data_IF_235744612470
#
_entry.id   IF_235744612470
#
_cell.length_a   1.000
_cell.length_b   1.000
_cell.length_c   1.000
_cell.angle_alpha   90.00
_cell.angle_beta   90.00
_cell.angle_gamma   90.00
#
_symmetry.space_group_name_H-M   'P 1'
#
loop_
_entity.id
_entity.type
_entity.pdbx_description
1 polymer ?
#
# COMPACT_ATOMS: atom_id res chain seq x y z
N UNK A 1 -28.34 -16.04 9.07
CA UNK A 1 -28.24 -14.92 8.09
C UNK A 1 -26.94 -14.88 7.36
N UNK A 2 -26.67 -14.62 6.00
CA UNK A 2 -24.97 -14.34 6.18
C UNK A 2 -25.16 -13.03 6.10
N UNK A 3 -23.84 -12.57 6.78
CA UNK A 3 -23.90 -11.30 7.16
C UNK A 3 -23.19 -10.82 6.10
N UNK A 4 -23.98 -9.95 5.77
CA UNK A 4 -23.34 -8.20 4.54
C UNK A 4 -22.34 -8.33 5.20
N UNK A 5 -21.33 -7.95 4.25
CA UNK A 5 -19.92 -7.41 3.76
C UNK A 5 -20.00 -5.63 4.64
N UNK A 6 -19.44 -5.58 6.26
CA UNK A 6 -19.25 -4.43 6.24
C UNK A 6 -17.88 -3.94 5.32
N UNK A 7 -18.62 -2.31 4.84
CA UNK A 7 -17.59 -1.32 4.87
C UNK A 7 -16.45 -1.12 5.63
N UNK A 8 -15.70 -0.35 5.21
CA UNK A 8 -14.47 -0.18 6.32
C UNK A 8 -14.26 0.76 6.34
N UNK A 9 -13.27 0.76 4.96
CA UNK A 9 -13.01 1.81 4.27
C UNK A 9 -13.90 2.96 3.25
N UNK A 10 -13.76 3.77 2.94
CA UNK A 10 -14.40 4.52 1.33
C UNK A 10 -13.41 4.38 0.31
N UNK A 11 -14.63 4.03 -0.58
CA UNK A 11 -13.69 3.82 -1.50
C UNK A 11 -15.16 2.74 -2.95
N UNK A 12 -14.26 2.44 -3.93
CA UNK A 12 -15.35 2.05 -4.83
C UNK A 12 -15.24 0.62 -5.36
N UNK A 13 -14.36 -0.35 -4.22
CA UNK A 13 -14.35 -1.79 -4.27
C UNK A 13 -16.12 -2.27 -4.09
N UNK A 14 -16.39 -3.38 -4.70
CA UNK A 14 -17.31 -4.42 -4.48
C UNK A 14 -17.12 -5.33 -3.30
N UNK A 15 -18.16 -5.75 -2.78
CA UNK A 15 -17.74 -6.51 -1.83
C UNK A 15 -17.20 -8.09 -2.35
N UNK A 16 -16.34 -8.20 -1.93
CA UNK A 16 -15.20 -9.44 -1.91
C UNK A 16 -14.30 -9.09 -3.14
N UNK A 17 -14.35 -7.91 -3.75
CA UNK A 17 -13.58 -7.60 -4.88
C UNK A 17 -12.03 -7.61 -4.44
N UNK A 18 -11.36 -8.54 -5.41
CA UNK A 18 -9.58 -8.58 -5.17
C UNK A 18 -8.98 -6.88 -5.33
N UNK A 19 -8.35 -6.64 -4.15
CA UNK A 19 -7.44 -6.06 -3.88
C UNK A 19 -5.75 -6.16 -4.52
N UNK A 20 -5.73 -7.33 -4.80
CA UNK A 20 -4.38 -7.94 -5.55
C UNK A 20 -4.53 -7.88 -7.15
N UNK A 21 -3.53 -8.43 -7.77
CA UNK A 21 -3.26 -8.50 -9.27
C UNK A 21 -2.59 -9.38 -9.18
N UNK A 22 -2.69 -10.60 -9.89
CA UNK A 22 -1.43 -11.87 -10.12
C UNK A 22 -1.36 -11.18 -11.41
N UNK A 23 0.20 -11.65 -11.84
CA UNK A 23 1.04 -11.26 -12.55
C UNK A 23 1.35 -13.00 -13.01
N UNK A 24 1.60 -14.02 -14.14
CA UNK A 24 1.87 -14.83 -14.43
C UNK A 24 3.45 -14.79 -14.60
N UNK A 25 4.10 -15.73 -14.08
CA UNK A 25 6.00 -15.66 -14.60
C UNK A 25 6.20 -15.35 -16.25
N UNK A 26 5.41 -15.88 -16.75
CA UNK A 26 5.69 -15.72 -18.29
C UNK A 26 5.01 -14.35 -18.70
N UNK A 27 4.53 -13.47 -18.13
CA UNK A 27 4.30 -12.13 -18.65
C UNK A 27 4.78 -11.31 -17.61
N UNK A 28 5.67 -11.95 -16.51
CA UNK A 28 6.03 -11.03 -15.80
C UNK A 28 7.66 -10.64 -16.10
N UNK A 29 8.12 -9.23 -15.96
CA UNK A 29 9.65 -9.06 -16.26
C UNK A 29 10.98 -9.86 -15.51
N UNK A 30 10.11 -10.25 -14.26
CA UNK A 30 11.47 -10.77 -13.60
C UNK A 30 11.45 -12.52 -13.92
N UNK A 31 10.64 -12.86 -14.68
CA UNK A 31 10.43 -14.48 -14.95
C UNK A 31 9.58 -15.08 -13.67
N UNK A 32 9.47 -14.53 -12.48
CA UNK A 32 8.98 -14.89 -11.69
C UNK A 32 7.41 -14.62 -11.57
N UNK A 33 6.80 -15.41 -10.53
CA UNK A 33 5.60 -15.15 -10.68
C UNK A 33 5.31 -13.85 -9.85
N UNK A 34 4.67 -12.74 -9.81
CA UNK A 34 4.29 -11.62 -9.16
C UNK A 34 2.83 -11.58 -8.87
N UNK A 35 2.53 -10.97 -7.72
CA UNK A 35 1.61 -10.33 -6.93
C UNK A 35 1.38 -8.90 -6.67
N UNK A 36 0.57 -8.21 -7.02
CA UNK A 36 0.76 -6.34 -6.93
C UNK A 36 -0.51 -5.89 -5.81
N UNK A 37 0.08 -5.87 -4.58
CA UNK A 37 -0.90 -5.47 -3.74
C UNK A 37 -0.73 -3.78 -4.01
N UNK A 38 -1.99 -3.03 -4.75
CA UNK A 38 -2.15 -1.57 -5.06
C UNK A 38 -3.47 -0.93 -4.48
N UNK A 39 -3.16 -0.20 -3.50
CA UNK A 39 -4.49 0.44 -2.95
C UNK A 39 -4.67 0.11 -1.32
N UNK A 40 -6.19 0.16 -0.95
CA UNK A 40 -6.47 -0.71 0.80
C UNK A 40 -6.35 -2.06 0.69
N UNK A 41 -5.93 -2.16 1.99
CA UNK A 41 -6.03 -3.74 2.19
C UNK A 41 -7.55 -3.72 2.36
N UNK A 42 -8.25 -4.50 1.67
CA UNK A 42 -9.87 -4.62 1.31
C UNK A 42 -10.54 -3.03 2.27
N UNK A 43 -11.35 -2.81 1.28
CA UNK A 43 -12.34 -2.04 1.43
C UNK A 43 -13.60 -2.17 2.64
N UNK A 44 -13.73 -3.75 2.51
CA UNK A 44 -14.79 -4.12 3.27
C UNK A 44 -14.00 -5.03 4.41
N UNK A 45 -14.17 -5.61 5.68
CA UNK A 45 -14.07 -6.66 6.75
C UNK A 45 -14.24 -8.15 6.45
N UNK A 46 -12.88 -8.44 6.46
CA UNK A 46 -12.86 -10.08 6.43
C UNK A 46 -13.25 -10.95 7.59
N UNK A 47 -14.09 -10.60 8.71
CA UNK A 47 -14.17 -10.90 9.90
C UNK A 47 -14.73 -12.21 9.25
N UNK A 48 -15.07 -13.10 10.40
CA UNK A 48 -16.03 -14.45 9.47
C UNK A 48 -15.90 -14.43 8.45
N UNK A 49 -15.41 -13.92 7.24
CA UNK A 49 -15.23 -14.37 5.72
C UNK A 49 -13.76 -14.73 5.31
N UNK A 50 -14.46 -16.40 4.99
CA UNK A 50 -13.34 -17.13 4.11
C UNK A 50 -13.29 -17.29 2.11
N UNK A 51 -14.36 -16.64 2.20
CA UNK A 51 -14.32 -16.34 0.96
C UNK A 51 -12.76 -15.80 -0.02
N UNK A 52 -12.82 -14.46 0.27
CA UNK A 52 -11.67 -13.43 0.13
C UNK A 52 -9.95 -13.93 0.16
N UNK A 53 -9.85 -14.52 1.62
CA UNK A 53 -8.65 -15.04 2.23
C UNK A 53 -8.10 -16.44 1.18
N UNK A 54 -9.62 -17.48 0.82
CA UNK A 54 -9.70 -18.63 0.23
C UNK A 54 -9.45 -18.06 -1.25
N UNK A 55 -9.75 -17.32 -2.52
CA UNK A 55 -9.42 -16.51 -3.20
C UNK A 55 -8.12 -16.27 -3.42
N UNK A 56 -6.96 -15.14 -2.67
CA UNK A 56 -5.65 -14.76 -2.12
C UNK A 56 -5.03 -16.02 -2.38
N UNK A 57 -5.45 -17.06 -1.49
CA UNK A 57 -4.20 -18.64 -1.48
C UNK A 57 -4.74 -18.95 -2.92
N UNK A 58 -5.91 -19.27 -3.34
CA UNK A 58 -5.73 -20.05 -4.61
C UNK A 58 -4.97 -19.32 -5.97
N UNK A 59 -5.51 -17.68 -5.95
CA UNK A 59 -4.71 -17.38 -6.73
C UNK A 59 -3.00 -17.50 -6.46
N UNK A 60 -2.56 -17.53 -5.49
CA UNK A 60 -1.30 -17.50 -4.70
C UNK A 60 -0.52 -18.59 -5.43
N UNK A 61 -1.29 -20.14 -5.21
CA UNK A 61 -0.74 -21.20 -5.54
C UNK A 61 -0.54 -21.44 -6.74
N UNK A 62 -1.62 -21.11 -7.41
CA UNK A 62 -2.20 -20.80 -8.91
C UNK A 62 -0.60 -20.61 -10.03
N UNK A 63 -0.67 -19.17 -9.54
CA UNK A 63 0.98 -18.64 -10.04
C UNK A 63 2.53 -19.01 -9.31
N UNK A 64 2.13 -19.80 -8.06
CA UNK A 64 3.60 -19.90 -7.68
C UNK A 64 3.50 -20.88 -8.17
N UNK A 65 2.86 -22.04 -7.80
CA UNK A 65 3.19 -23.41 -8.34
C UNK A 65 3.88 -24.14 -7.28
N UNK A 66 4.37 -23.57 -6.16
CA UNK A 66 5.09 -24.02 -5.11
C UNK A 66 7.17 -23.54 -5.59
N UNK A 67 6.63 -22.53 -6.60
CA UNK A 67 7.91 -21.72 -6.66
C UNK A 67 8.27 -20.37 -6.11
N UNK A 68 9.15 -19.88 -6.57
CA UNK A 68 9.52 -18.15 -6.14
C UNK A 68 8.59 -17.14 -6.26
N UNK A 69 8.07 -16.16 -5.47
CA UNK A 69 7.27 -15.30 -6.02
C UNK A 69 7.09 -13.79 -5.63
N UNK A 70 7.34 -13.07 -5.97
CA UNK A 70 7.53 -11.54 -5.70
C UNK A 70 5.92 -10.42 -5.79
N UNK A 71 6.19 -10.44 -4.74
CA UNK A 71 4.72 -9.25 -3.99
C UNK A 71 5.25 -8.16 -4.18
N UNK A 72 4.47 -7.14 -5.21
CA UNK A 72 5.09 -5.79 -5.16
C UNK A 72 4.03 -5.05 -4.04
N UNK A 73 4.16 -3.75 -3.10
CA UNK A 73 3.41 -3.59 -2.49
C UNK A 73 3.67 -1.92 -2.47
N UNK A 74 2.05 -1.42 -2.86
CA UNK A 74 2.27 -0.22 -2.63
C UNK A 74 0.51 0.46 -1.81
N UNK A 75 0.57 0.33 -0.89
CA UNK A 75 -0.42 0.03 0.08
C UNK A 75 -0.36 1.21 1.22
N UNK A 76 -1.66 1.94 1.50
CA UNK A 76 -1.60 2.64 2.55
C UNK A 76 -2.26 2.45 3.83
N UNK A 77 -2.31 0.48 3.84
CA UNK A 77 -2.77 -0.27 4.77
C UNK A 77 -4.17 -0.55 4.54
N UNK A 78 -4.91 -1.23 5.60
CA UNK A 78 -6.58 -1.82 5.27
C UNK A 78 -6.96 -2.37 6.53
N UNK A 79 -7.57 -3.02 6.75
CA UNK A 79 -7.91 -4.22 7.57
C UNK A 79 -7.09 -5.15 8.12
N UNK A 80 -6.96 -5.36 9.58
CA UNK A 80 -5.83 -5.81 9.87
C UNK A 80 -6.28 -7.18 9.97
N UNK A 81 -7.47 -8.08 9.87
CA UNK A 81 -7.60 -9.52 9.82
C UNK A 81 -7.11 -10.04 8.21
N UNK A 82 -7.37 -9.14 7.51
CA UNK A 82 -7.16 -9.24 6.23
C UNK A 82 -5.66 -9.79 6.39
N UNK A 83 -4.98 -8.45 6.58
CA UNK A 83 -3.68 -8.55 6.53
C UNK A 83 -2.81 -9.53 7.31
N UNK A 84 -3.55 -9.91 8.07
CA UNK A 84 -2.89 -10.99 9.36
C UNK A 84 -3.01 -12.70 8.64
N UNK A 85 -4.52 -12.92 8.04
CA UNK A 85 -5.20 -13.87 6.92
C UNK A 85 -3.55 -14.23 6.17
N UNK A 86 -3.57 -13.29 5.25
CA UNK A 86 -2.84 -13.02 4.07
C UNK A 86 -1.05 -13.38 4.57
N UNK A 87 -0.76 -12.58 5.87
CA UNK A 87 0.28 -12.95 6.26
C UNK A 87 0.24 -14.41 6.56
N UNK A 88 -0.04 -15.04 7.21
CA UNK A 88 -0.34 -16.53 7.59
C UNK A 88 -0.48 -17.53 6.19
N UNK A 89 -0.78 -17.67 5.37
CA UNK A 89 -1.24 -17.52 4.07
C UNK A 89 0.44 -17.79 3.10
N UNK A 90 0.90 -16.29 3.10
CA UNK A 90 2.51 -16.61 2.99
C UNK A 90 3.35 -16.98 3.67
N UNK A 91 3.34 -16.96 5.29
CA UNK A 91 4.40 -17.22 5.88
C UNK A 91 3.83 -19.53 5.73
N UNK A 92 2.65 -19.82 5.29
CA UNK A 92 2.78 -21.45 5.19
C UNK A 92 3.18 -21.60 3.42
N UNK A 93 3.40 -21.02 2.86
CA UNK A 93 4.07 -20.93 1.23
C UNK A 93 5.63 -21.65 1.33
N UNK A 94 5.30 -22.74 0.40
CA UNK A 94 6.97 -23.39 0.27
C UNK A 94 7.93 -22.51 -0.54
N UNK A 95 7.25 -21.84 -1.67
CA UNK A 95 8.09 -20.77 -2.62
C UNK A 95 8.69 -20.14 -1.37
N UNK A 96 9.90 -19.58 -1.78
CA UNK A 96 10.62 -18.12 -1.36
C UNK A 96 9.45 -17.04 -1.44
N UNK A 97 9.30 -16.48 -0.98
CA UNK A 97 8.69 -15.23 -0.87
C UNK A 97 9.27 -13.76 -0.64
N UNK A 98 9.16 -13.34 -1.98
CA UNK A 98 10.07 -11.93 -2.10
C UNK A 98 8.72 -10.74 -2.15
N UNK A 99 9.06 -9.75 -1.12
CA UNK A 99 8.47 -8.53 -0.82
C UNK A 99 9.22 -7.60 -1.61
N UNK A 100 8.53 -6.71 -2.08
CA UNK A 100 8.96 -4.98 -2.76
C UNK A 100 8.34 -4.12 -2.48
N UNK A 101 8.70 -3.23 -1.59
CA UNK A 101 8.11 -2.15 -1.21
C UNK A 101 8.40 -1.45 -2.47
N UNK A 102 7.23 -0.85 -3.28
CA UNK A 102 7.55 -0.16 -4.32
C UNK A 102 6.90 1.33 -4.27
N UNK A 103 6.35 1.70 -3.32
CA UNK A 103 5.82 3.30 -3.57
C UNK A 103 5.66 3.73 -1.83
N UNK A 104 4.41 2.56 -1.23
CA UNK A 104 4.10 2.58 0.30
C UNK A 104 3.57 1.38 0.72
N UNK A 105 4.04 1.19 1.65
CA UNK A 105 3.69 -0.03 2.99
C UNK A 105 3.77 0.62 4.08
N UNK A 106 1.80 1.20 4.36
CA UNK A 106 1.80 1.71 5.26
C UNK A 106 0.72 0.73 6.03
N UNK A 107 0.72 1.15 7.68
CA UNK A 107 -0.16 0.05 8.41
C UNK A 107 -0.34 -1.42 8.30
N UNK A 108 -1.39 -1.83 8.22
CA UNK A 108 -1.56 -3.48 7.61
C UNK A 108 -0.30 -3.79 6.45
N UNK A 109 -0.35 -3.04 5.74
CA UNK A 109 0.92 -3.74 4.84
C UNK A 109 1.70 -4.01 5.20
N UNK A 110 2.55 -3.10 6.42
CA UNK A 110 3.66 -3.52 6.86
C UNK A 110 3.65 -5.05 7.60
N UNK A 111 2.56 -5.23 8.00
CA UNK A 111 2.29 -6.91 8.85
C UNK A 111 2.34 -8.00 7.48
N UNK A 112 1.53 -6.99 6.04
CA UNK A 112 1.53 -8.36 5.33
C UNK A 112 2.94 -8.20 4.53
N UNK A 113 4.16 -7.23 4.73
CA UNK A 113 5.74 -6.86 4.22
C UNK A 113 6.63 -8.04 4.97
N UNK A 114 6.50 -8.15 6.68
CA UNK A 114 7.03 -8.47 7.29
C UNK A 114 6.64 -10.17 6.82
N UNK A 115 5.44 -10.96 6.62
CA UNK A 115 5.54 -12.21 5.84
C UNK A 115 6.53 -13.01 5.05
N UNK A 116 7.63 -11.78 4.56
CA UNK A 116 8.56 -12.07 3.22
C UNK A 116 9.52 -12.57 3.83
N UNK A 117 10.49 -13.42 2.88
CA UNK A 117 11.46 -14.27 3.28
C UNK A 117 13.03 -13.35 2.79
N UNK A 118 12.44 -12.32 2.17
CA UNK A 118 13.43 -11.30 1.41
C UNK A 118 12.65 -9.67 1.27
N UNK A 119 12.91 -8.99 2.03
CA UNK A 119 12.17 -7.13 1.45
C UNK A 119 12.82 -6.36 1.10
N UNK A 120 12.53 -6.10 0.01
CA UNK A 120 13.16 -5.02 -0.52
C UNK A 120 12.42 -3.54 -0.52
N UNK A 121 13.13 -2.79 -0.38
CA UNK A 121 12.62 -1.31 -0.38
C UNK A 121 12.87 -0.23 -1.43
N UNK A 122 12.12 -0.08 -2.59
CA UNK A 122 12.28 1.34 -3.10
C UNK A 122 13.29 2.18 -2.55
N UNK A 123 14.33 3.08 -2.90
CA UNK A 123 14.81 3.89 -2.28
C UNK A 123 14.15 5.21 -2.21
N UNK A 124 12.61 5.78 -3.18
CA UNK A 124 11.97 6.58 -3.06
C UNK A 124 10.45 6.14 -2.18
N UNK A 125 10.18 4.88 -1.90
CA UNK A 125 9.20 4.57 -1.38
C UNK A 125 9.60 4.53 0.94
N UNK A 126 8.15 4.45 1.20
CA UNK A 126 8.08 4.85 2.64
C UNK A 126 7.67 3.68 2.91
N UNK A 127 7.64 3.09 4.44
CA UNK A 127 7.25 2.16 5.83
C UNK A 127 6.35 3.19 6.72
N UNK A 128 5.30 3.06 7.18
CA UNK A 128 4.29 3.58 8.16
C UNK A 128 4.11 2.83 9.19
N UNK A 129 4.15 2.56 10.39
CA UNK A 129 3.73 2.03 11.48
C UNK A 129 2.90 2.94 12.89
N UNK A 130 2.06 2.24 12.81
CA UNK A 130 1.03 2.96 14.24
C UNK A 130 0.20 2.17 15.10
N UNK A 131 -0.54 2.92 16.12
CA UNK A 131 -1.33 1.75 16.48
C UNK A 131 -2.74 1.25 16.25
N UNK A 132 -3.33 0.31 15.80
CA UNK A 132 -4.63 -0.30 15.39
C UNK A 132 -5.17 0.91 15.73
N UNK A 133 -6.45 1.62 15.35
CA UNK A 133 -7.66 2.16 15.28
C UNK A 133 -9.10 1.08 14.68
N UNK A 134 -10.24 1.35 15.28
CA UNK A 134 -11.22 1.17 15.07
C UNK A 134 -11.84 2.71 14.62
N UNK A 135 -12.35 2.66 13.04
CA UNK A 135 -13.59 3.74 12.62
C UNK A 135 -14.52 3.45 13.22
N UNK A 136 -15.43 4.25 13.54
CA UNK A 136 -16.57 4.24 13.70
C UNK A 136 -17.18 5.74 13.43
N UNK A 137 -18.41 5.60 12.21
CA UNK A 137 -19.25 6.46 12.16
C UNK A 137 -20.85 6.35 12.38
N UNK A 138 -21.36 7.93 13.11
CA UNK A 138 -22.40 7.96 13.41
C UNK A 138 -22.99 6.56 14.37
N UNK A 139 -22.38 5.80 15.07
CA UNK A 139 -22.40 4.93 16.52
C UNK A 139 -22.92 5.80 17.58
N UNK A 140 -23.48 5.49 18.52
CA UNK A 140 -23.82 6.05 20.08
C UNK A 140 -23.11 4.64 20.61
N UNK A 141 -21.87 4.81 21.43
CA UNK A 141 -21.54 3.96 22.30
C UNK A 141 -21.64 4.36 23.30
N UNK A 142 -21.57 3.28 24.35
CA UNK A 142 -21.65 3.28 26.37
C UNK A 142 -20.12 2.84 26.72
N UNK A 143 -20.23 3.19 27.77
CA UNK A 143 -18.75 2.81 28.48
C UNK A 143 -18.16 1.63 28.02
N UNK A 144 -19.36 0.54 28.14
CA UNK A 144 -18.86 -0.97 28.34
C UNK A 144 -18.55 -1.16 26.98
N UNK A 145 -19.10 -0.62 25.95
CA UNK A 145 -18.65 -1.18 24.83
C UNK A 145 -17.03 -0.12 24.43
N UNK A 146 -17.18 0.71 24.73
CA UNK A 146 -16.17 1.43 24.63
C UNK A 146 -14.54 0.89 25.07
N UNK A 147 -14.42 0.31 26.61
CA UNK A 147 -13.82 -0.53 27.12
C UNK A 147 -13.41 -1.96 26.51
N UNK A 148 -14.69 -2.55 25.74
CA UNK A 148 -14.63 -4.31 25.31
C UNK A 148 -13.93 -3.23 24.00
N UNK A 149 -13.90 -2.80 23.45
CA UNK A 149 -13.02 -2.02 22.67
C UNK A 149 -11.41 -2.04 22.30
N UNK A 150 -11.24 -0.91 23.44
CA UNK A 150 -10.07 -0.55 24.12
C UNK A 150 -9.14 -2.09 24.31
N UNK A 151 -10.12 -3.04 24.83
CA UNK A 151 -9.37 -4.13 25.25
C UNK A 151 -8.89 -4.90 24.06
N UNK A 152 -9.83 -5.09 23.03
CA UNK A 152 -9.62 -5.55 21.93
C UNK A 152 -8.49 -4.50 20.83
N UNK A 153 -8.33 -3.60 20.94
CA UNK A 153 -7.57 -2.75 20.60
C UNK A 153 -5.68 -2.98 21.27
N UNK A 154 -5.85 -3.30 22.57
CA UNK A 154 -4.81 -3.57 22.64
C UNK A 154 -4.08 -5.17 22.73
N UNK A 155 -5.24 -6.15 22.51
CA UNK A 155 -4.79 -7.09 22.03
C UNK A 155 -4.09 -7.35 20.82
N UNK A 156 -4.74 -6.99 19.74
CA UNK A 156 -4.30 -6.53 18.28
C UNK A 156 -2.92 -6.03 18.43
N UNK A 157 -2.57 -4.81 19.24
CA UNK A 157 -1.79 -3.64 18.92
C UNK A 157 -0.31 -5.11 19.57
N UNK A 158 -0.87 -5.57 20.83
CA UNK A 158 0.10 -6.96 21.53
C UNK A 158 0.88 -7.88 20.05
N UNK A 159 -0.04 -8.25 19.56
CA UNK A 159 0.58 -9.10 18.23
C UNK A 159 0.91 -8.45 17.07
N UNK A 160 0.65 -7.49 17.07
CA UNK A 160 1.44 -6.59 15.92
C UNK A 160 2.81 -6.66 16.43
N UNK A 161 3.11 -5.80 17.40
CA UNK A 161 4.26 -5.69 18.48
C UNK A 161 5.06 -6.96 18.57
N UNK A 162 4.63 -8.06 18.46
CA UNK A 162 5.57 -9.08 18.73
C UNK A 162 6.05 -9.51 17.54
N UNK A 163 5.18 -9.27 15.77
CA UNK A 163 5.85 -9.54 15.22
C UNK A 163 7.16 -8.67 14.37
N UNK A 164 6.63 -7.38 14.42
CA UNK A 164 7.56 -6.14 14.60
C UNK A 164 8.92 -6.34 15.70
N UNK A 165 8.79 -6.68 16.65
CA UNK A 165 9.83 -7.00 17.51
C UNK A 165 10.79 -8.59 16.77
N UNK A 166 9.98 -9.02 16.80
CA UNK A 166 10.58 -10.43 15.83
C UNK A 166 11.28 -10.64 14.93
N UNK A 167 11.01 -9.35 14.08
CA UNK A 167 11.64 -9.31 12.49
C UNK A 167 12.36 -8.30 12.72
N UNK A 168 12.51 -7.13 13.26
CA UNK A 168 13.58 -5.88 13.74
C UNK A 168 14.54 -6.04 14.45
N UNK A 169 14.02 -7.06 15.99
CA UNK A 169 15.04 -7.07 17.04
C UNK A 169 15.23 -6.14 17.98
N UNK A 170 13.91 -4.81 17.34
CA UNK A 170 14.43 -3.43 18.29
C UNK A 170 12.88 -4.33 19.56
N UNK A 171 13.36 -3.02 20.73
CA UNK A 171 12.65 -3.74 21.93
C UNK A 171 11.69 -3.25 22.03
N UNK A 172 10.40 -4.43 22.71
CA UNK A 172 9.12 -3.83 22.60
C UNK A 172 8.82 -2.51 23.08
N UNK A 173 9.26 -1.89 24.00
CA UNK A 173 8.86 -0.75 24.79
C UNK A 173 9.13 0.71 23.37
N UNK A 174 10.45 -0.06 22.73
CA UNK A 174 10.56 1.15 21.31
C UNK A 174 9.49 0.87 20.27
N UNK A 175 9.18 0.08 20.09
CA UNK A 175 8.28 -0.61 19.08
C UNK A 175 7.09 0.48 19.38
N UNK A 176 6.83 0.29 20.45
CA UNK A 176 5.67 0.89 21.24
C UNK A 176 5.44 1.86 20.67
N UNK A 177 6.36 2.51 21.57
CA UNK A 177 6.65 4.45 21.15
C UNK A 177 6.27 4.39 19.88
N UNK A 178 6.80 3.72 19.07
CA UNK A 178 7.38 4.12 17.13
C UNK A 178 5.75 3.78 17.00
N UNK A 179 5.35 3.20 17.16
CA UNK A 179 3.35 2.96 16.87
C UNK A 179 2.56 3.75 17.29
N UNK A 180 2.48 4.33 18.70
CA UNK A 180 2.17 5.63 19.33
C UNK A 180 2.29 6.74 18.28
N UNK A 181 3.53 6.98 18.31
CA UNK A 181 4.11 8.52 17.35
C UNK A 181 3.56 8.41 15.78
N UNK A 182 3.14 7.27 15.59
CA UNK A 182 3.17 7.09 14.02
C UNK A 182 4.38 7.29 13.22
N UNK A 183 5.04 6.18 13.52
CA UNK A 183 6.44 6.93 12.41
C UNK A 183 6.17 6.41 11.19
N UNK A 184 7.25 7.11 10.52
CA UNK A 184 6.89 7.13 9.03
C UNK A 184 8.63 6.85 8.99
N UNK A 185 9.18 5.75 7.74
CA UNK A 185 10.47 5.90 7.98
C UNK A 185 10.94 5.31 6.39
N UNK A 186 11.65 5.99 5.98
CA UNK A 186 12.05 6.53 4.47
C UNK A 186 12.98 5.04 4.71
N UNK A 187 13.19 4.35 2.87
CA UNK A 187 14.11 2.97 2.67
C UNK A 187 15.29 3.10 3.61
N UNK A 188 15.77 3.68 3.71
CA UNK A 188 17.08 3.94 4.90
C UNK A 188 17.41 3.26 5.67
N UNK A 189 16.11 3.86 6.51
CA UNK A 189 15.26 3.84 8.11
C UNK A 189 14.83 2.68 7.88
N UNK A 190 13.97 1.93 7.04
CA UNK A 190 13.40 0.87 6.97
C UNK A 190 14.30 -0.04 7.23
N UNK A 191 15.50 -0.64 6.50
CA UNK A 191 16.58 -1.40 6.59
C UNK A 191 17.64 -1.43 8.10
N UNK A 192 17.58 0.39 8.32
CA UNK A 192 18.69 0.24 9.18
C UNK A 192 18.03 -0.14 10.99
N UNK A 193 16.36 -0.28 10.53
CA UNK A 193 15.70 -0.51 11.90
C UNK A 193 15.33 -2.19 11.40
N UNK A 194 15.36 -2.60 10.48
CA UNK A 194 15.13 -4.24 10.33
C UNK A 194 13.73 -4.48 9.85
N UNK A 195 12.62 -3.30 9.49
CA UNK A 195 11.85 -3.72 8.20
C UNK A 195 11.76 -3.82 7.10
N UNK A 196 12.87 -3.85 6.49
CA UNK A 196 13.51 -4.42 5.37
C UNK A 196 14.96 -4.56 5.54
N UNK A 197 15.49 -5.40 4.57
CA UNK A 197 16.57 -5.97 4.37
C UNK A 197 17.62 -5.22 3.55
N UNK A 198 17.16 -4.58 2.46
CA UNK A 198 17.92 -3.62 0.92
C UNK A 198 17.29 -2.81 0.65
N UNK A 199 18.00 -1.65 0.39
CA UNK A 199 17.32 -0.40 -0.86
C UNK A 199 17.44 -0.73 -2.12
N UNK A 200 16.66 -1.26 -3.14
CA UNK A 200 16.72 -1.23 -4.28
C UNK A 200 16.94 0.59 -5.31
N UNK A 201 18.27 0.82 -5.41
CA UNK A 201 17.74 1.82 -6.49
C UNK A 201 17.33 1.59 -7.31
N UNK A 202 17.07 2.33 -8.31
CA UNK A 202 15.92 2.79 -9.72
C UNK A 202 16.68 2.36 -10.81
N UNK A 203 16.92 1.23 -11.18
CA UNK A 203 17.50 0.50 -12.36
C UNK A 203 15.95 0.47 -13.41
N UNK A 204 16.10 0.49 -14.93
CA UNK A 204 15.04 0.59 -15.69
C UNK A 204 13.92 0.17 -15.51
N UNK A 205 13.82 -0.72 -14.54
CA UNK A 205 12.53 -2.06 -13.98
C UNK A 205 11.81 -1.34 -13.00
N UNK A 206 11.90 -0.40 -12.85
CA UNK A 206 10.85 -0.19 -11.22
C UNK A 206 9.98 -0.03 -12.10
N UNK A 207 8.97 0.38 -13.01
CA UNK A 207 7.62 0.48 -13.40
C UNK A 207 6.83 -0.32 -12.73
N UNK A 208 6.13 0.27 -11.52
CA UNK A 208 4.89 -0.44 -10.75
C UNK A 208 4.18 0.54 -11.56
N UNK A 209 3.40 -0.42 -12.61
CA UNK A 209 1.96 0.14 -13.05
C UNK A 209 0.82 0.35 -11.99
N UNK A 210 1.10 1.25 -11.49
CA UNK A 210 0.05 1.78 -9.80
C UNK A 210 -1.26 2.36 -11.01
N UNK A 211 -2.72 1.52 -10.50
CA UNK A 211 -4.15 2.02 -11.08
C UNK A 211 -3.90 3.06 -10.74
N UNK A 212 -5.10 4.24 -11.10
CA UNK A 212 -5.87 5.10 -10.89
C UNK A 212 -6.75 5.08 -9.84
N UNK A 213 -7.06 3.85 -9.43
CA UNK A 213 -8.09 3.49 -8.30
C UNK A 213 -7.34 3.43 -7.12
N UNK A 214 -6.11 2.77 -7.32
CA UNK A 214 -5.23 2.67 -6.23
C UNK A 214 -4.69 3.85 -5.74
N UNK A 215 -4.52 4.71 -6.64
CA UNK A 215 -3.61 5.72 -6.47
C UNK A 215 -4.25 6.56 -5.35
N UNK A 216 -6.11 6.99 -5.79
CA UNK A 216 -7.22 7.37 -5.02
C UNK A 216 -7.45 6.79 -3.88
N UNK A 217 -7.17 5.48 -3.54
CA UNK A 217 -7.24 4.55 -2.48
C UNK A 217 -6.63 4.92 -1.67
N UNK A 218 -5.40 4.81 -1.75
CA UNK A 218 -3.96 5.04 -1.17
C UNK A 218 -4.41 6.39 -0.68
N UNK A 219 -4.38 7.61 -1.00
CA UNK A 219 -4.61 8.85 -0.95
C UNK A 219 -5.85 9.34 -0.03
N UNK A 220 -7.29 8.72 0.20
CA UNK A 220 -8.05 9.10 0.74
C UNK A 220 -8.03 8.14 2.30
N UNK A 221 -6.70 7.00 2.66
CA UNK A 221 -6.28 6.35 3.77
C UNK A 221 -5.20 7.75 4.08
N UNK A 222 -4.59 7.68 3.65
CA UNK A 222 -3.17 8.81 4.21
C UNK A 222 -3.99 9.96 4.74
N UNK A 223 -5.05 10.42 4.20
CA UNK A 223 -5.49 11.52 5.21
C UNK A 223 -5.75 11.45 6.70
N UNK A 224 -6.17 9.94 7.00
CA UNK A 224 -6.62 9.58 8.48
C UNK A 224 -5.04 9.08 9.16
N UNK A 225 -4.08 9.22 8.88
CA UNK A 225 -2.61 8.76 9.43
C UNK A 225 -2.26 10.22 10.50
N UNK A 226 -1.98 10.39 11.08
CA UNK A 226 -0.87 11.25 12.22
C UNK A 226 0.38 11.86 11.22
N UNK A 227 0.93 12.61 10.72
CA UNK A 227 2.67 12.88 11.34
C UNK A 227 2.71 12.58 9.42
N UNK A 228 1.75 12.43 8.33
CA UNK A 228 2.10 12.18 6.99
C UNK A 228 3.15 12.89 6.43
N UNK A 229 3.66 12.66 5.69
CA UNK A 229 5.45 13.37 5.16
C UNK A 229 4.42 14.08 4.07
N UNK A 230 4.48 15.47 3.76
CA UNK A 230 3.70 15.97 3.04
C UNK A 230 4.39 15.75 1.74
N UNK A 231 4.98 15.18 1.09
CA UNK A 231 5.23 14.33 -0.43
C UNK A 231 4.74 13.16 -0.28
N UNK A 232 3.75 12.65 -0.25
CA UNK A 232 2.98 11.61 0.42
C UNK A 232 1.72 11.99 -0.21
N UNK A 233 1.14 13.51 0.26
CA UNK A 233 -0.12 14.17 0.17
C UNK A 233 0.28 14.87 -1.15
N UNK A 234 1.48 14.97 -1.90
CA UNK A 234 1.31 15.80 -2.84
C UNK A 234 1.06 15.69 -4.26
N UNK A 235 1.20 14.16 -3.98
CA UNK A 235 0.98 12.76 -5.60
C UNK A 235 0.18 13.68 -6.15
N UNK A 236 -0.81 14.35 -5.96
CA UNK A 236 -1.71 14.78 -7.12
C UNK A 236 -1.97 16.08 -7.75
N UNK A 237 -0.05 16.59 -7.61
CA UNK A 237 0.23 17.73 -8.62
C UNK A 237 1.53 17.43 -9.66
N UNK A 238 1.10 15.88 -10.48
CA UNK A 238 1.19 15.99 -11.74
C UNK A 238 -0.12 15.84 -12.74
N UNK A 239 -0.24 16.89 -12.88
CA UNK A 239 -1.46 17.29 -14.23
C UNK A 239 -0.50 16.13 -14.84
N UNK A 240 -1.07 15.44 -15.95
CA UNK A 240 -0.78 15.64 -17.23
C UNK A 240 0.35 15.93 -17.97
N UNK A 241 1.69 16.16 -18.16
CA UNK A 241 2.47 17.20 -18.72
C UNK A 241 2.14 17.35 -20.19
N UNK A 242 1.20 18.06 -20.16
CA UNK A 242 0.41 18.42 -21.95
C UNK A 242 2.09 18.20 -22.57
N UNK A 243 2.19 17.16 -23.20
CA UNK A 243 3.22 17.80 -24.05
C UNK A 243 2.37 19.41 -24.91
N UNK A 244 3.53 20.70 -24.83
CA UNK A 244 3.43 21.61 -25.45
C UNK A 244 3.86 20.65 -26.72
N UNK A 245 2.80 20.52 -27.92
CA UNK A 245 2.80 19.97 -28.90
C UNK A 245 3.13 21.74 -28.90
N UNK A 246 4.21 21.92 -29.63
CA UNK A 246 4.67 23.34 -30.13
C UNK A 246 3.35 23.81 -31.29
N UNK A 247 2.12 24.46 -30.91
CA UNK A 247 1.13 25.00 -32.00
C UNK A 247 2.06 25.96 -33.04
N UNK A 248 2.53 25.43 -34.26
CA UNK A 248 3.10 26.08 -35.41
C UNK A 248 2.19 27.09 -36.04
N UNK A 249 1.45 27.32 -34.70
CA UNK A 249 0.03 28.49 -35.81
C UNK A 249 0.19 29.73 -34.71
N UNK A 250 1.44 29.91 -33.91
CA UNK A 250 1.54 31.07 -33.35
C UNK A 250 2.41 32.06 -34.73
N UNK A 251 3.09 31.30 -35.48
CA UNK A 251 4.23 32.45 -36.83
C UNK A 251 2.93 32.82 -37.86
N UNK A 252 1.98 32.87 -38.21
CA UNK A 252 0.85 33.40 -39.02
C UNK A 252 0.50 34.78 -38.80
N UNK A 253 0.30 34.92 -37.39
CA UNK A 253 -0.58 35.86 -37.14
C UNK A 253 0.65 36.93 -36.62
N UNK A 254 1.68 36.46 -35.71
CA UNK A 254 2.84 37.61 -36.05
C UNK A 254 3.23 38.14 -37.31
N UNK A 255 3.44 37.45 -38.27
CA UNK A 255 4.10 37.71 -39.62
C UNK A 255 2.71 38.87 -40.31
N UNK A 256 1.43 39.05 -39.98
CA UNK A 256 0.69 39.60 -40.60
C UNK A 256 1.04 40.88 -39.90
N UNK A 257 0.86 40.88 -38.24
CA UNK A 257 1.15 42.04 -38.09
C UNK A 257 2.50 42.57 -38.22
N UNK A 258 3.10 42.01 -38.35
CA UNK A 258 4.90 42.94 -38.84
C UNK A 258 4.76 43.55 -40.28
N UNK A 259 4.33 42.43 -41.36
CA UNK A 259 3.85 43.42 -42.39
C UNK A 259 2.74 44.43 -42.43
N UNK A 260 2.26 44.50 -41.95
CA UNK A 260 1.11 45.68 -42.21
C UNK A 260 1.26 47.11 -41.34
N UNK A 261 2.90 46.89 -40.16
CA UNK A 261 3.30 48.15 -39.37
C UNK A 261 4.31 48.53 -40.84
N UNK A 262 4.91 47.90 -41.70
CA UNK A 262 5.77 48.21 -42.52
C UNK A 262 5.33 48.93 -43.94
N UNK A 263 4.03 48.75 -44.12
CA UNK A 263 3.08 49.40 -45.54
C UNK A 263 2.56 51.00 -44.58
N UNK A 264 3.10 51.27 -43.97
CA UNK A 264 2.24 52.62 -43.27
C UNK A 264 3.44 53.19 -42.86
N UNK A 265 4.80 53.33 -42.74
CA UNK A 265 5.89 54.09 -43.09
C UNK A 265 6.54 54.52 -43.92
#
# INVERSE_FOLDING_TARGET
MKNKPIRCFEGTAQPHERFWRVIDAAESQSGEAEIDFDGVISEYSWYDDDITPKMFKDDLYAIGKGGPVTIKVNSGGGDVIAASKIRSILADYKGQVTMKVVGLAASAAVVIVLAGDRIYIQDTAYMMIHDPAFAVFMAYLDISTLKSWLAELETIKQGIQDTYVSKTGISAEKINRMMSETTWLTANEAVKLGFADEVLSAGRDAQGSESVSAAQANASVLKNYMNVPAALLNQQASEPVQKIVADDELSEEEQRLSDEVELNL
#
